data_IF_262591715206
#
_entry.id   IF_262591715206
#
_cell.length_a   1.000
_cell.length_b   1.000
_cell.length_c   1.000
_cell.angle_alpha   90.00
_cell.angle_beta   90.00
_cell.angle_gamma   90.00
#
_symmetry.space_group_name_H-M   'P 1'
#
loop_
_entity.id
_entity.type
_entity.pdbx_description
1 polymer ?
#
# COMPACT_ATOMS: atom_id res chain seq x y z
N UNK A 1 -7.29 -3.92 -12.21
CA UNK A 1 -6.39 -4.54 -12.03
C UNK A 1 -5.82 -4.98 -11.21
N UNK A 2 -5.26 -5.98 -10.87
CA UNK A 2 -4.63 -7.05 -9.94
C UNK A 2 -3.72 -5.94 -9.35
N UNK A 3 -3.44 -5.79 -7.95
CA UNK A 3 -2.69 -5.37 -6.69
C UNK A 3 -1.52 -6.12 -6.22
N UNK A 4 -0.50 -5.97 -6.18
CA UNK A 4 0.76 -6.64 -5.97
C UNK A 4 1.17 -6.28 -4.63
N UNK A 5 1.20 -6.39 -3.57
CA UNK A 5 1.49 -5.77 -2.06
C UNK A 5 2.93 -6.81 -2.17
N UNK A 6 3.91 -5.78 -1.40
CA UNK A 6 5.06 -6.77 -0.88
C UNK A 6 5.20 -6.84 0.42
N UNK A 7 4.16 -7.68 0.84
CA UNK A 7 5.00 -8.02 2.49
C UNK A 7 5.70 -8.84 3.41
N UNK A 8 6.72 -9.30 2.78
CA UNK A 8 7.48 -10.18 3.02
C UNK A 8 8.69 -9.75 4.05
N UNK A 9 8.97 -8.46 4.08
CA UNK A 9 10.51 -7.99 4.52
C UNK A 9 10.53 -7.98 6.10
N UNK A 10 11.48 -8.46 6.95
CA UNK A 10 12.04 -8.56 7.96
C UNK A 10 11.73 -7.86 8.93
N UNK A 11 11.07 -6.37 8.92
CA UNK A 11 10.67 -4.96 9.37
C UNK A 11 11.63 -4.84 10.78
N UNK A 12 13.20 -5.05 10.69
CA UNK A 12 14.11 -5.64 11.86
C UNK A 12 13.95 -3.68 12.18
N UNK A 13 13.59 -2.83 12.08
CA UNK A 13 13.35 -1.31 12.41
C UNK A 13 12.12 -0.86 13.16
N UNK A 14 11.01 -1.77 12.90
CA UNK A 14 9.66 -1.32 13.78
C UNK A 14 9.71 -2.64 15.01
N UNK A 15 10.62 -3.73 14.82
CA UNK A 15 10.31 -4.73 15.95
C UNK A 15 10.07 -4.59 17.28
N UNK A 16 8.72 -4.47 17.22
CA UNK A 16 7.95 -4.61 18.97
C UNK A 16 8.05 -6.14 19.55
N UNK A 17 8.00 -5.87 21.07
CA UNK A 17 8.14 -7.01 21.44
C UNK A 17 7.81 -8.12 21.27
N UNK A 18 6.62 -8.24 20.34
CA UNK A 18 5.56 -9.41 19.87
C UNK A 18 5.77 -9.79 18.59
N UNK A 19 7.17 -9.32 17.61
CA UNK A 19 7.65 -9.90 16.35
C UNK A 19 6.70 -9.80 15.83
N UNK A 20 5.37 -8.70 15.49
CA UNK A 20 4.75 -8.59 14.54
C UNK A 20 5.62 -8.11 13.48
N UNK A 21 4.69 -8.49 12.36
CA UNK A 21 5.60 -8.29 10.99
C UNK A 21 5.05 -6.71 10.39
N UNK A 22 5.94 -6.09 10.05
CA UNK A 22 5.60 -5.01 9.93
C UNK A 22 4.19 -4.48 8.92
N UNK A 23 3.92 -5.09 7.67
CA UNK A 23 2.27 -4.87 7.45
C UNK A 23 1.27 -5.15 8.32
N UNK A 24 1.33 -5.82 9.38
CA UNK A 24 0.56 -5.83 10.52
C UNK A 24 0.58 -5.20 11.73
N UNK A 25 1.69 -3.54 11.60
CA UNK A 25 1.32 -2.89 12.34
C UNK A 25 -0.09 -1.89 12.56
N UNK A 26 -0.19 -1.70 13.43
CA UNK A 26 -1.67 -1.58 13.80
C UNK A 26 -1.16 0.10 13.56
N UNK A 27 -2.44 0.80 12.85
CA UNK A 27 -2.98 2.35 12.97
C UNK A 27 -4.52 2.73 13.07
N UNK A 28 -4.74 2.69 14.11
CA UNK A 28 -5.62 2.92 14.70
C UNK A 28 -6.06 1.77 15.20
N UNK A 29 -8.00 1.17 14.58
CA UNK A 29 -8.32 -0.22 14.38
C UNK A 29 -7.44 -1.33 13.45
N UNK A 30 -7.13 -0.61 12.49
CA UNK A 30 -6.83 -1.88 11.39
C UNK A 30 -5.06 -2.00 11.17
N UNK A 31 -4.57 -2.42 10.78
CA UNK A 31 -3.29 -2.80 10.07
C UNK A 31 -2.76 -1.90 8.84
N UNK A 32 -1.54 -1.47 9.01
CA UNK A 32 -1.01 -0.62 8.03
C UNK A 32 -1.43 -1.08 6.18
N UNK A 33 -0.97 -2.24 6.16
CA UNK A 33 -1.34 -3.24 4.80
C UNK A 33 -2.72 -3.29 4.76
N UNK A 34 -3.92 -3.31 5.73
CA UNK A 34 -5.27 -3.09 5.23
C UNK A 34 -5.34 -1.34 5.02
N UNK A 35 -5.01 -0.32 5.82
CA UNK A 35 -5.05 1.13 4.71
C UNK A 35 -4.44 0.81 3.83
N UNK A 36 -3.39 0.32 3.12
CA UNK A 36 -3.01 0.44 1.64
C UNK A 36 -4.10 -0.21 0.75
N UNK A 37 -4.43 -1.62 1.32
CA UNK A 37 -5.71 -2.52 0.62
C UNK A 37 -6.48 -1.30 0.16
N UNK A 38 -7.13 -0.63 1.56
CA UNK A 38 -8.70 -0.23 1.31
C UNK A 38 -8.44 1.35 0.60
N UNK A 39 -7.17 1.62 0.31
CA UNK A 39 -7.15 2.62 -0.82
C UNK A 39 -6.93 2.33 -2.08
N UNK A 40 -6.78 1.52 -2.56
CA UNK A 40 -6.33 0.68 -4.22
C UNK A 40 -8.11 0.35 -3.95
N UNK A 41 -8.43 -0.38 -3.04
CA UNK A 41 -10.39 -0.85 -3.29
C UNK A 41 -11.30 0.41 -3.33
N UNK A 42 -10.77 1.74 -2.72
CA UNK A 42 -11.79 2.86 -3.31
C UNK A 42 -11.46 3.09 -4.65
N UNK A 43 -10.19 3.19 -5.49
CA UNK A 43 -10.50 3.38 -6.22
C UNK A 43 -10.72 1.99 -7.61
N UNK A 44 -11.70 1.07 -6.96
CA UNK A 44 -11.92 -0.08 -7.77
C UNK A 44 -11.27 -1.07 -7.96
N UNK A 45 -9.71 -1.10 -7.54
CA UNK A 45 -8.49 -1.99 -7.08
C UNK A 45 -8.78 -3.19 -6.35
N UNK A 46 -9.59 -4.50 -6.57
CA UNK A 46 -9.73 -5.34 -5.16
C UNK A 46 -9.59 -6.56 -5.37
N UNK A 47 -8.96 -6.85 -6.05
CA UNK A 47 -7.81 -8.30 -6.32
C UNK A 47 -6.51 -8.10 -6.24
N UNK A 48 -6.16 -8.54 -4.59
CA UNK A 48 -5.31 -8.33 -4.28
C UNK A 48 -4.09 -9.29 -4.29
N UNK A 49 -2.59 -9.34 -4.46
CA UNK A 49 -1.61 -10.67 -4.37
C UNK A 49 -0.52 -10.08 -3.39
N UNK A 50 -0.97 -11.02 -2.43
CA UNK A 50 0.10 -10.71 -1.31
C UNK A 50 1.64 -11.09 -1.05
N UNK A 51 2.60 -10.72 -1.74
CA UNK A 51 3.85 -11.17 -1.40
C UNK A 51 4.14 -11.72 0.07
N UNK A 52 4.13 -12.56 0.18
CA UNK A 52 4.59 -12.85 1.81
C UNK A 52 5.90 -13.92 1.84
N UNK A 53 6.16 -13.77 2.97
CA UNK A 53 7.74 -14.42 3.51
C UNK A 53 7.47 -14.51 5.04
N UNK A 54 8.90 -13.87 5.94
CA UNK A 54 8.86 -13.51 7.21
C UNK A 54 7.36 -13.40 7.87
N UNK A 55 7.12 -14.34 9.22
CA UNK A 55 5.67 -14.01 9.51
C UNK A 55 4.30 -14.15 8.69
N UNK A 56 4.08 -14.81 7.71
CA UNK A 56 3.25 -14.90 6.81
C UNK A 56 2.24 -15.69 7.08
N UNK A 57 2.32 -16.62 8.31
CA UNK A 57 1.42 -17.20 9.39
C UNK A 57 0.21 -15.69 10.13
N UNK A 58 0.47 -14.66 10.37
CA UNK A 58 0.50 -13.10 10.77
C UNK A 58 -0.43 -12.81 9.84
N UNK A 59 0.07 -12.93 9.16
CA UNK A 59 -1.01 -11.82 7.51
C UNK A 59 -2.22 -12.92 7.14
N UNK A 60 -2.01 -14.08 7.06
CA UNK A 60 -3.02 -15.04 6.91
C UNK A 60 -3.87 -15.69 7.80
N UNK A 61 -3.75 -15.38 9.07
CA UNK A 61 -4.73 -15.22 10.39
C UNK A 61 -5.62 -14.67 10.49
N UNK A 62 -4.78 -13.24 10.61
CA UNK A 62 -5.36 -11.79 10.49
C UNK A 62 -6.73 -11.85 9.15
N UNK A 63 -6.74 -12.12 8.03
CA UNK A 63 -7.73 -12.01 7.24
C UNK A 63 -8.80 -13.64 7.28
N UNK A 64 -7.83 -14.33 7.70
CA UNK A 64 -8.92 -15.70 7.86
C UNK A 64 -9.80 -15.66 9.23
N UNK A 65 -9.11 -14.87 10.14
CA UNK A 65 -10.54 -13.68 11.47
C UNK A 65 -10.65 -12.88 11.48
N UNK A 66 -10.98 -12.28 9.99
CA UNK A 66 -11.28 -11.08 9.99
C UNK A 66 -12.26 -10.85 10.24
N UNK A 67 -12.85 -9.77 11.46
CA UNK A 67 -13.94 -9.01 12.25
C UNK A 67 -14.21 -7.49 11.29
N UNK A 68 -15.38 -7.66 10.22
CA UNK A 68 -16.13 -6.28 9.86
C UNK A 68 -16.12 -5.44 11.66
N UNK A 69 -16.98 -6.19 12.64
CA UNK A 69 -17.15 -5.32 14.14
C UNK A 69 -16.23 -4.73 14.36
N UNK A 70 -14.72 -4.59 14.00
CA UNK A 70 -13.79 -4.26 14.48
C UNK A 70 -13.29 -2.37 13.71
N UNK A 71 -14.33 -1.97 12.76
CA UNK A 71 -13.98 -1.00 11.90
C UNK A 71 -15.49 -0.46 11.13
N UNK A 72 -16.24 -1.33 11.84
CA UNK A 72 -17.66 -0.98 11.18
C UNK A 72 -18.82 -0.66 12.10
N UNK A 73 -20.01 0.07 11.80
CA UNK A 73 -20.58 0.13 12.76
C UNK A 73 -22.11 -1.48 13.00
N UNK A 74 -22.65 -1.65 14.23
CA UNK A 74 -23.05 -2.96 14.14
C UNK A 74 -24.36 -2.91 14.70
N UNK A 75 -25.48 -3.30 14.50
CA UNK A 75 -26.60 -3.76 15.42
C UNK A 75 -26.68 -5.51 16.15
N UNK A 76 -26.55 -5.50 17.20
CA UNK A 76 -26.59 -6.86 18.02
C UNK A 76 -28.10 -7.01 18.73
N UNK A 77 -28.44 -7.92 17.98
CA UNK A 77 -30.13 -8.26 18.72
C UNK A 77 -29.91 -9.98 18.94
N UNK A 78 -31.40 -9.68 19.47
CA UNK A 78 -31.93 -11.52 19.81
C UNK A 78 -31.04 -11.67 20.90
N UNK A 79 -30.45 -11.13 22.01
CA UNK A 79 -29.20 -11.64 22.80
C UNK A 79 -27.97 -11.98 22.50
N UNK A 80 -27.95 -11.64 21.55
CA UNK A 80 -26.36 -11.45 20.51
C UNK A 80 -26.28 -12.76 19.63
N UNK A 81 -27.89 -13.50 19.21
CA UNK A 81 -27.40 -14.37 18.49
C UNK A 81 -27.71 -13.48 16.73
N UNK A 82 -28.45 -12.17 16.67
CA UNK A 82 -28.33 -11.87 15.17
C UNK A 82 -27.68 -10.56 15.02
N UNK A 83 -26.78 -10.27 14.37
CA UNK A 83 -25.74 -9.24 13.75
C UNK A 83 -26.00 -8.93 12.45
N UNK A 84 -25.79 -7.35 12.37
CA UNK A 84 -26.53 -6.57 11.15
C UNK A 84 -25.44 -5.37 11.15
N UNK A 85 -24.59 -5.19 10.18
CA UNK A 85 -23.62 -4.34 9.68
C UNK A 85 -24.02 -3.37 8.83
N UNK A 86 -24.09 -2.28 9.22
CA UNK A 86 -24.14 -0.78 8.12
C UNK A 86 -23.38 -0.90 7.12
N UNK A 87 -21.86 -1.45 7.12
CA UNK A 87 -20.99 -1.33 6.67
C UNK A 87 -20.58 -2.98 6.34
N UNK A 88 -19.65 -2.64 5.05
CA UNK A 88 -18.72 -3.73 4.87
C UNK A 88 -17.21 -3.37 4.28
N UNK A 89 -16.08 -4.28 4.96
CA UNK A 89 -14.66 -3.48 4.38
C UNK A 89 -14.39 -4.24 3.33
N UNK A 90 -13.86 -5.78 3.19
CA UNK A 90 -13.56 -6.25 2.48
C UNK A 90 -14.28 -8.20 1.92
N UNK A 91 -15.63 -7.73 1.58
CA UNK A 91 -16.27 -8.57 1.45
C UNK A 91 -16.36 -8.99 0.00
N UNK A 92 -16.06 -7.75 -0.75
CA UNK A 92 -16.15 -8.02 -2.13
C UNK A 92 -14.65 -7.99 -2.71
N UNK A 93 -13.04 -7.95 -1.73
CA UNK A 93 -11.87 -8.60 -2.38
C UNK A 93 -11.65 -9.89 -2.61
N UNK A 94 -10.96 -10.13 -3.26
CA UNK A 94 -10.31 -11.23 -4.11
C UNK A 94 -8.63 -10.82 -3.40
N UNK A 95 -8.14 -12.03 -2.39
CA UNK A 95 -6.91 -12.07 -2.03
C UNK A 95 -5.97 -13.47 -2.51
N UNK A 96 -4.80 -12.84 -2.98
CA UNK A 96 -3.99 -14.12 -2.89
C UNK A 96 -2.91 -14.16 -2.15
N UNK A 97 -2.87 -15.11 -1.19
CA UNK A 97 -1.62 -15.25 -0.25
C UNK A 97 -0.70 -16.11 -0.66
N UNK A 98 0.49 -15.79 -1.60
CA UNK A 98 1.62 -16.11 -2.34
C UNK A 98 2.74 -16.16 -1.54
N UNK A 99 3.15 -17.59 -1.26
CA UNK A 99 4.74 -17.69 -0.79
C UNK A 99 5.54 -17.14 -1.65
N UNK A 100 6.46 -16.29 -1.52
CA UNK A 100 7.45 -15.88 -2.23
C UNK A 100 8.73 -16.05 -1.52
N UNK A 101 8.85 -16.71 -0.40
CA UNK A 101 10.61 -16.90 -0.06
C UNK A 101 10.61 -15.95 1.67
N UNK A 102 11.34 -16.16 2.52
CA UNK A 102 11.63 -15.81 3.36
C UNK A 102 12.81 -14.64 3.72
N UNK A 103 13.65 -14.80 2.32
CA UNK A 103 14.90 -14.23 2.13
C UNK A 103 14.57 -13.62 0.48
N UNK A 104 13.57 -13.88 0.04
CA UNK A 104 13.57 -12.61 -1.41
C UNK A 104 13.51 -11.38 -1.31
N UNK A 105 13.94 -10.97 -2.25
CA UNK A 105 14.10 -9.28 -2.28
C UNK A 105 12.70 -9.05 -3.15
N UNK A 106 12.75 -7.97 -3.47
CA UNK A 106 11.38 -7.34 -4.19
C UNK A 106 11.15 -7.76 -5.70
N UNK A 107 12.64 -7.84 -6.08
CA UNK A 107 12.35 -8.41 -7.58
C UNK A 107 12.22 -9.81 -8.06
N UNK A 108 12.68 -10.67 -6.83
CA UNK A 108 12.58 -11.86 -6.50
C UNK A 108 10.91 -12.48 -6.07
N UNK A 109 10.41 -11.38 -5.68
CA UNK A 109 8.62 -11.70 -5.13
C UNK A 109 8.11 -11.02 -6.14
N UNK A 110 8.31 -10.34 -6.92
CA UNK A 110 7.35 -9.82 -8.45
C UNK A 110 7.44 -11.00 -8.82
N UNK A 111 8.50 -11.54 -9.70
CA UNK A 111 9.01 -12.57 -10.53
C UNK A 111 8.32 -14.16 -9.92
N UNK A 112 7.98 -14.14 -8.47
CA UNK A 112 7.20 -14.95 -7.84
C UNK A 112 5.56 -15.09 -8.09
N UNK A 113 5.50 -14.21 -8.18
CA UNK A 113 3.63 -13.97 -8.26
C UNK A 113 3.37 -13.89 -9.55
N UNK A 114 3.92 -13.59 -11.13
CA UNK A 114 3.88 -13.37 -12.40
C UNK A 114 2.98 -14.63 -12.92
N UNK A 115 2.69 -15.75 -12.51
CA UNK A 115 1.87 -16.66 -12.37
C UNK A 115 0.08 -16.29 -12.54
N UNK A 116 0.28 -15.75 -11.19
CA UNK A 116 -0.64 -15.18 -11.01
C UNK A 116 -1.70 -13.34 -11.33
N UNK A 117 -0.62 -13.35 -13.00
CA UNK A 117 -0.97 -11.92 -13.32
C UNK A 117 -0.99 -12.71 -15.01
N UNK A 118 -1.91 -13.78 -15.25
CA UNK A 118 -2.04 -14.27 -16.02
C UNK A 118 -3.49 -13.35 -16.46
N UNK A 119 -3.76 -12.69 -18.13
CA UNK A 119 -4.29 -12.11 -18.64
C UNK A 119 -4.22 -10.63 -18.13
N UNK A 120 -3.43 -10.10 -17.02
CA UNK A 120 -3.14 -8.74 -17.25
C UNK A 120 -2.52 -8.43 -17.75
N UNK A 121 -2.57 -7.50 -18.89
CA UNK A 121 -1.60 -6.16 -19.61
C UNK A 121 -0.88 -5.28 -18.86
N UNK A 122 -1.48 -4.84 -17.56
CA UNK A 122 -1.00 -3.98 -16.73
C UNK A 122 -1.66 -4.57 -15.32
N UNK A 123 -1.12 -3.77 -14.52
CA UNK A 123 -1.29 -4.24 -13.05
C UNK A 123 -0.31 -3.34 -12.00
N UNK A 124 -0.96 -2.90 -10.83
CA UNK A 124 -0.70 -1.84 -9.79
C UNK A 124 0.19 -2.79 -8.53
N UNK A 125 1.55 -2.26 -8.21
CA UNK A 125 2.09 -2.85 -7.19
C UNK A 125 2.58 -2.01 -6.16
N UNK A 126 3.13 -2.14 -4.88
CA UNK A 126 3.29 -1.19 -3.74
C UNK A 126 3.91 -1.94 -2.96
N UNK A 127 4.78 -1.34 -2.44
CA UNK A 127 5.22 -1.84 -0.57
C UNK A 127 3.66 -1.68 0.48
N UNK A 128 4.06 -3.01 1.38
CA UNK A 128 2.64 -2.45 2.32
C UNK A 128 2.90 -1.62 3.58
N UNK A 129 3.65 -0.54 3.39
CA UNK A 129 3.93 0.03 4.40
C UNK A 129 3.73 1.88 4.29
N UNK A 130 3.25 2.37 3.21
CA UNK A 130 3.05 3.38 2.59
C UNK A 130 1.94 3.71 2.43
N UNK A 131 1.48 5.11 2.52
CA UNK A 131 0.13 5.70 2.98
C UNK A 131 0.20 7.12 2.26
N UNK A 132 -0.59 7.36 1.28
CA UNK A 132 -0.92 8.65 0.33
C UNK A 132 -2.71 8.74 0.56
N UNK A 133 -2.65 9.92 -0.11
CA UNK A 133 -3.82 10.64 -0.70
C UNK A 133 -3.61 11.09 -1.71
N UNK A 134 -2.85 10.31 -2.70
CA UNK A 134 -2.86 10.59 -4.06
C UNK A 134 -4.38 10.21 -4.93
N UNK A 135 -4.34 10.79 -5.79
CA UNK A 135 -5.71 10.24 -6.75
C UNK A 135 -5.29 9.37 -7.90
N UNK A 136 -5.09 8.33 -7.29
CA UNK A 136 -4.42 6.98 -8.19
C UNK A 136 -5.49 6.94 -9.99
N UNK A 137 -6.22 7.39 -9.91
CA UNK A 137 -6.91 7.83 -11.66
C UNK A 137 -5.71 8.74 -12.26
N UNK A 138 -5.38 9.97 -11.80
CA UNK A 138 -4.32 10.54 -12.54
C UNK A 138 -2.92 10.32 -12.80
N UNK A 139 -2.70 9.36 -11.74
CA UNK A 139 -1.42 8.93 -12.11
C UNK A 139 -1.51 7.14 -13.06
N UNK A 140 -2.19 7.10 -13.43
CA UNK A 140 -3.15 5.90 -14.35
C UNK A 140 -2.87 6.65 -15.39
N UNK A 141 -3.50 7.72 -15.85
CA UNK A 141 -3.44 8.57 -17.08
C UNK A 141 -2.40 8.95 -17.40
N UNK A 142 -1.92 9.58 -16.40
CA UNK A 142 -0.58 10.01 -16.86
C UNK A 142 0.78 8.93 -17.47
N UNK A 143 0.46 7.49 -16.74
CA UNK A 143 1.20 6.48 -17.09
C UNK A 143 0.92 6.26 -18.75
N UNK A 144 -0.27 5.91 -19.06
CA UNK A 144 -1.16 5.53 -20.05
C UNK A 144 -1.02 6.58 -20.92
N UNK A 145 -0.31 8.36 -21.20
CA UNK A 145 -0.03 9.01 -22.02
C UNK A 145 1.53 8.90 -22.30
N UNK A 146 2.02 8.44 -21.11
CA UNK A 146 3.50 8.22 -21.53
C UNK A 146 3.62 7.05 -22.44
N UNK A 147 2.96 6.07 -22.23
CA UNK A 147 3.25 4.61 -22.61
C UNK A 147 4.31 4.10 -22.43
N UNK A 148 4.78 4.02 -21.24
CA UNK A 148 5.92 3.02 -20.38
C UNK A 148 5.66 1.84 -20.00
N UNK A 149 7.07 1.48 -19.87
CA UNK A 149 6.95 0.02 -18.67
C UNK A 149 6.44 -0.16 -17.50
N UNK A 150 6.97 1.37 -17.12
CA UNK A 150 6.68 1.15 -15.50
C UNK A 150 6.38 2.89 -14.62
N UNK A 151 6.36 3.00 -13.99
CA UNK A 151 5.89 3.82 -13.14
C UNK A 151 6.08 3.99 -11.67
N UNK A 152 6.77 4.97 -11.07
CA UNK A 152 6.49 4.67 -9.52
C UNK A 152 6.30 6.67 -8.77
N UNK A 153 5.60 6.34 -7.95
CA UNK A 153 5.29 7.93 -7.38
C UNK A 153 7.06 8.33 -6.65
N UNK A 154 6.49 9.35 -7.00
CA UNK A 154 7.88 10.42 -7.01
C UNK A 154 7.60 11.38 -5.71
N UNK A 155 7.93 11.30 -4.25
CA UNK A 155 7.55 12.05 -3.25
C UNK A 155 8.95 13.01 -3.08
N UNK A 156 8.53 13.70 -1.86
CA UNK A 156 9.49 14.31 -0.75
C UNK A 156 9.90 13.69 0.59
N UNK A 157 10.85 12.85 0.31
CA UNK A 157 11.42 13.27 1.52
C UNK A 157 10.66 13.08 2.88
N UNK A 158 10.01 12.26 3.90
CA UNK A 158 9.19 13.21 5.22
C UNK A 158 10.23 12.69 6.04
N UNK A 159 11.71 13.00 6.02
CA UNK A 159 12.73 12.97 7.29
C UNK A 159 13.39 14.48 7.57
N UNK A 160 13.17 14.69 8.82
CA UNK A 160 13.90 15.09 9.59
C UNK A 160 15.38 16.24 9.76
N UNK A 161 15.98 15.28 8.78
CA UNK A 161 17.24 15.76 8.67
C UNK A 161 17.35 17.06 7.41
N UNK A 162 18.25 17.27 7.58
CA UNK A 162 18.91 18.65 6.89
C UNK A 162 20.17 18.64 6.19
N UNK A 163 19.95 18.70 4.70
CA UNK A 163 21.02 18.56 3.90
C UNK A 163 22.00 20.01 3.82
N UNK A 164 23.03 19.49 4.12
CA UNK A 164 24.42 20.16 4.19
C UNK A 164 24.72 19.92 2.84
N UNK A 165 25.17 21.30 2.06
CA UNK A 165 25.82 21.69 1.25
C UNK A 165 27.42 22.39 1.82
N UNK A 166 28.22 21.31 0.77
CA UNK A 166 29.58 21.80 1.19
C UNK A 166 30.52 23.31 -0.14
N UNK A 167 31.05 23.91 0.09
CA UNK A 167 31.94 24.44 -0.72
C UNK A 167 32.89 23.99 -1.47
N UNK A 168 32.23 24.44 -3.48
CA UNK A 168 33.01 23.55 -4.28
C UNK A 168 34.42 23.97 -4.08
N UNK A 169 35.19 23.07 -4.10
CA UNK A 169 37.22 22.95 -3.75
C UNK A 169 37.10 23.25 -2.26
N UNK A 170 36.20 23.33 -1.15
CA UNK A 170 36.64 23.37 -0.32
C UNK A 170 35.68 22.37 0.29
N UNK A 171 35.80 20.91 0.42
CA UNK A 171 34.95 20.07 1.44
C UNK A 171 34.51 20.13 2.73
N UNK A 172 34.92 20.74 3.55
CA UNK A 172 34.92 21.16 4.96
C UNK A 172 34.47 22.54 5.00
N UNK A 173 34.00 23.38 4.22
CA UNK A 173 33.45 24.93 4.22
C UNK A 173 32.14 24.30 3.90
N UNK A 174 31.05 24.58 5.18
CA UNK A 174 29.18 24.59 4.50
C UNK A 174 29.14 25.60 4.27
N UNK A 175 28.30 25.50 2.88
CA UNK A 175 28.02 26.94 2.19
C UNK A 175 26.61 26.67 2.39
N UNK A 176 25.81 25.97 2.88
CA UNK A 176 24.42 25.69 3.00
C UNK A 176 23.67 24.88 3.80
N UNK A 177 22.64 25.24 4.85
CA UNK A 177 21.55 24.03 5.54
C UNK A 177 20.44 24.17 5.17
N UNK A 178 19.57 23.02 4.67
CA UNK A 178 18.41 23.30 4.38
C UNK A 178 17.43 21.83 4.67
N UNK A 179 16.18 22.12 4.95
CA UNK A 179 15.33 21.24 5.53
C UNK A 179 15.33 20.06 4.29
N UNK A 180 15.40 18.73 4.04
CA UNK A 180 15.49 17.81 3.08
C UNK A 180 14.29 18.02 2.06
N UNK A 181 13.15 18.20 2.96
CA UNK A 181 12.00 18.29 2.40
C UNK A 181 11.69 19.28 1.39
N UNK A 182 12.36 20.49 1.68
CA UNK A 182 12.05 22.26 1.03
C UNK A 182 12.97 21.71 -0.48
N UNK A 183 14.12 20.94 -0.31
CA UNK A 183 15.11 20.63 -1.80
C UNK A 183 14.22 20.04 -3.37
N UNK A 184 15.03 20.04 -3.92
CA UNK A 184 14.81 19.18 -5.16
C UNK A 184 14.95 17.70 -5.31
N UNK A 185 14.93 16.88 -3.61
CA UNK A 185 15.35 15.53 -3.90
C UNK A 185 13.91 14.97 -3.83
N UNK A 186 13.93 13.76 -4.26
CA UNK A 186 12.86 13.18 -4.20
C UNK A 186 13.32 11.75 -4.61
N UNK A 187 12.26 10.92 -3.78
CA UNK A 187 12.64 9.21 -2.99
C UNK A 187 11.48 8.75 -3.68
N UNK A 188 11.58 7.25 -4.19
CA UNK A 188 10.85 6.18 -4.54
C UNK A 188 9.79 5.93 -3.42
N UNK A 189 8.80 6.50 -3.76
CA UNK A 189 7.26 6.59 -3.00
C UNK A 189 6.65 5.21 -3.06
N UNK A 190 6.79 4.19 -3.74
CA UNK A 190 6.21 2.74 -4.27
C UNK A 190 5.20 3.45 -5.32
N UNK A 191 3.77 2.73 -4.79
CA UNK A 191 2.93 3.19 -5.75
C UNK A 191 2.76 2.62 -7.38
N UNK A 192 3.51 1.77 -7.57
CA UNK A 192 3.91 1.37 -8.83
C UNK A 192 2.89 0.84 -9.99
N UNK A 193 3.30 1.52 -10.96
CA UNK A 193 2.13 0.98 -12.38
C UNK A 193 3.28 0.45 -13.08
N UNK A 194 2.73 -1.21 -13.47
CA UNK A 194 3.67 -1.97 -14.05
C UNK A 194 2.71 -2.98 -15.70
N UNK A 195 3.48 -2.21 -16.74
CA UNK A 195 2.99 -3.24 -17.94
C UNK A 195 3.54 -4.56 -17.50
N UNK A 196 3.19 -6.02 -18.20
CA UNK A 196 3.61 -7.32 -17.77
C UNK A 196 4.68 -7.29 -18.38
N UNK A 197 5.21 -6.44 -19.43
CA UNK A 197 6.59 -6.54 -20.05
C UNK A 197 7.72 -6.26 -18.71
N UNK A 198 7.31 -5.79 -18.00
CA UNK A 198 8.27 -5.52 -16.72
C UNK A 198 9.19 -7.19 -16.39
N UNK A 199 8.67 -8.24 -16.27
CA UNK A 199 8.85 -9.46 -15.92
C UNK A 199 10.26 -9.79 -17.39
N UNK A 200 10.28 -9.14 -18.23
CA UNK A 200 11.75 -9.28 -19.29
C UNK A 200 13.04 -8.59 -18.98
N UNK A 201 12.55 -7.54 -17.72
CA UNK A 201 13.43 -6.68 -17.30
C UNK A 201 13.78 -7.81 -15.93
N UNK A 202 14.02 -8.40 -15.45
CA UNK A 202 13.64 -9.15 -14.17
C UNK A 202 14.61 -10.29 -14.30
N UNK A 203 15.88 -10.52 -14.17
CA UNK A 203 16.90 -11.27 -14.05
C UNK A 203 16.86 -12.60 -12.58
N UNK A 204 17.63 -13.54 -12.22
CA UNK A 204 17.30 -14.38 -11.05
C UNK A 204 18.53 -13.28 -10.05
N UNK A 205 17.66 -13.52 -8.91
CA UNK A 205 18.12 -12.77 -7.84
C UNK A 205 18.17 -11.22 -7.91
N UNK A 206 18.09 -10.50 -8.99
CA UNK A 206 18.18 -9.37 -9.05
C UNK A 206 17.11 -8.55 -7.72
N UNK A 207 17.90 -7.26 -7.02
CA UNK A 207 16.84 -6.26 -6.59
C UNK A 207 16.05 -5.52 -7.61
N UNK A 208 14.65 -5.39 -7.65
CA UNK A 208 14.05 -4.39 -8.51
C UNK A 208 14.59 -3.17 -8.57
N UNK A 209 14.90 -2.08 -7.68
CA UNK A 209 15.51 -0.99 -7.98
C UNK A 209 16.76 -0.97 -8.28
N UNK A 210 17.87 -1.63 -8.36
CA UNK A 210 19.17 -1.89 -8.92
C UNK A 210 19.18 -2.31 -9.93
N UNK A 211 18.72 -3.76 -10.74
CA UNK A 211 18.76 -4.06 -12.05
C UNK A 211 17.81 -3.72 -13.11
N UNK A 212 16.77 -4.00 -12.65
CA UNK A 212 15.29 -4.00 -13.62
C UNK A 212 15.51 -2.76 -13.51
N UNK A 213 15.31 -1.78 -12.82
CA UNK A 213 14.92 -0.79 -12.98
C UNK A 213 16.37 0.27 -13.89
N UNK A 214 17.18 0.51 -13.68
CA UNK A 214 18.39 0.54 -14.39
C UNK A 214 18.40 0.53 -15.57
N UNK A 215 17.86 -0.90 -16.26
CA UNK A 215 17.80 -1.26 -17.31
C UNK A 215 16.56 -0.40 -18.01
N UNK A 216 15.62 -0.40 -17.59
CA UNK A 216 14.71 0.59 -17.67
C UNK A 216 14.90 1.98 -17.72
N UNK A 217 15.56 2.54 -17.00
CA UNK A 217 16.16 3.94 -17.34
C UNK A 217 17.14 3.83 -18.75
N UNK A 218 17.98 3.24 -18.55
CA UNK A 218 18.63 2.93 -19.76
C UNK A 218 17.96 3.37 -21.69
N UNK A 219 17.06 2.23 -21.13
CA UNK A 219 15.86 2.19 -22.41
C UNK A 219 14.74 3.23 -22.13
N UNK A 220 14.87 4.50 -21.08
CA UNK A 220 13.90 5.15 -21.40
C UNK A 220 12.53 5.10 -21.03
N UNK A 221 12.19 3.64 -20.57
CA UNK A 221 11.11 2.88 -20.24
C UNK A 221 10.65 2.85 -18.54
N UNK A 222 11.43 3.70 -17.61
CA UNK A 222 10.77 4.33 -16.54
C UNK A 222 10.27 5.68 -16.29
N UNK A 223 9.09 5.70 -15.40
CA UNK A 223 9.00 7.57 -15.72
C UNK A 223 8.26 7.36 -14.10
N UNK A 224 8.77 8.73 -13.02
CA UNK A 224 8.35 9.22 -11.93
C UNK A 224 7.24 10.15 -11.96
N UNK A 225 6.03 9.33 -11.35
CA UNK A 225 4.81 10.50 -10.96
C UNK A 225 5.23 11.60 -9.78
N UNK A 226 5.21 12.61 -10.25
CA UNK A 226 5.96 13.81 -9.16
C UNK A 226 3.97 13.98 -8.40
N UNK A 227 4.56 14.00 -6.78
CA UNK A 227 3.26 14.32 -6.33
C UNK A 227 3.86 14.83 -5.03
N UNK A 228 3.20 15.73 -4.53
CA UNK A 228 3.56 17.25 -3.47
C UNK A 228 2.64 17.12 -2.57
N UNK A 229 1.34 16.32 -2.53
CA UNK A 229 0.59 15.65 -1.77
C UNK A 229 1.09 15.27 -0.30
N UNK A 230 -0.05 14.54 0.42
CA UNK A 230 0.36 13.88 1.30
C UNK A 230 1.39 11.87 0.95
N UNK A 231 2.40 12.27 1.47
CA UNK A 231 2.78 10.33 1.71
C UNK A 231 3.97 10.13 2.90
N UNK A 232 3.66 9.15 3.31
CA UNK A 232 4.31 8.37 4.38
C UNK A 232 4.36 7.65 4.48
N UNK A 233 5.88 6.95 4.58
CA UNK A 233 5.85 5.70 5.09
C UNK A 233 6.35 5.30 6.09
N UNK A 234 6.00 3.84 6.50
CA UNK A 234 6.25 3.57 8.44
C UNK A 234 7.48 2.51 8.67
N UNK A 235 8.58 3.25 8.54
CA UNK A 235 10.08 2.83 8.78
C UNK A 235 10.35 3.08 10.30
N UNK A 236 9.83 3.65 11.17
CA UNK A 236 10.54 3.62 12.57
C UNK A 236 9.42 3.78 13.26
N UNK A 237 9.64 4.21 14.66
CA UNK A 237 8.75 3.88 15.75
C UNK A 237 8.16 5.45 15.97
N UNK A 238 8.99 6.61 14.80
CA UNK A 238 8.82 7.69 15.33
C UNK A 238 7.31 7.92 13.76
N UNK A 239 7.67 7.25 13.09
CA UNK A 239 6.82 7.17 11.27
C UNK A 239 5.12 6.61 12.29
N UNK A 240 5.08 5.42 12.64
CA UNK A 240 4.25 4.93 13.58
C UNK A 240 3.24 6.11 14.47
N UNK A 241 4.10 6.70 15.46
CA UNK A 241 3.57 8.02 16.22
C UNK A 241 3.08 8.51 15.16
N UNK A 242 3.49 9.13 14.30
CA UNK A 242 2.88 10.55 13.41
C UNK A 242 1.27 9.80 12.85
N UNK A 243 1.62 8.68 12.41
CA UNK A 243 0.60 8.36 11.25
C UNK A 243 -0.85 7.54 12.62
N UNK A 244 -0.46 7.22 13.85
CA UNK A 244 -1.50 7.30 14.95
C UNK A 244 -1.81 8.59 15.26
N UNK A 245 -1.35 9.15 15.60
CA UNK A 245 -1.50 11.13 15.83
C UNK A 245 -2.18 11.63 15.09
N UNK A 246 -2.21 11.70 13.42
CA UNK A 246 -2.80 12.08 12.38
C UNK A 246 -4.12 11.09 12.52
N UNK A 247 -4.43 9.86 12.69
CA UNK A 247 -5.73 9.04 12.84
C UNK A 247 -6.23 9.62 14.12
N UNK A 248 -5.91 9.02 14.65
CA UNK A 248 -6.69 9.85 16.22
C UNK A 248 -7.18 11.14 16.31
N UNK A 249 -6.59 11.59 15.70
CA UNK A 249 -6.88 13.58 15.63
C UNK A 249 -7.93 13.65 14.54
N UNK A 250 -8.69 12.29 13.89
CA UNK A 250 -9.60 12.30 12.81
C UNK A 250 -8.74 13.27 11.43
N UNK A 251 -7.82 13.56 11.06
CA UNK A 251 -6.83 14.31 9.78
C UNK A 251 -6.42 13.26 9.31
N UNK A 252 -6.68 12.10 9.27
CA UNK A 252 -5.66 10.84 8.01
C UNK A 252 -5.94 11.29 6.70
N UNK A 253 -4.65 11.56 6.61
CA UNK A 253 -5.26 12.31 4.83
C UNK A 253 -4.94 11.01 3.96
N UNK A 254 -4.66 9.82 4.27
CA UNK A 254 -4.99 8.71 3.50
C UNK A 254 -6.19 8.08 3.47
N UNK A 255 -7.51 8.39 4.30
CA UNK A 255 -8.46 7.66 4.19
C UNK A 255 -9.61 8.73 3.05
N UNK A 256 -8.80 8.23 1.79
CA UNK A 256 -9.67 8.97 0.66
C UNK A 256 -10.79 8.49 0.64
N UNK A 257 -11.43 7.31 1.47
CA UNK A 257 -12.82 6.51 1.08
C UNK A 257 -13.48 7.58 2.02
N UNK A 258 -13.40 8.09 3.00
CA UNK A 258 -13.87 8.94 4.29
C UNK A 258 -14.49 10.00 3.52
N UNK A 259 -13.73 11.11 2.39
CA UNK A 259 -14.28 12.19 1.66
C UNK A 259 -15.44 12.15 1.01
N UNK A 260 -16.27 10.75 0.57
CA UNK A 260 -16.69 10.21 -0.25
C UNK A 260 -17.96 10.66 0.68
N UNK A 261 -18.20 9.85 2.24
CA UNK A 261 -18.90 9.35 2.81
C UNK A 261 -19.69 10.36 3.61
N UNK A 262 -20.11 11.54 3.17
CA UNK A 262 -21.05 12.41 3.75
C UNK A 262 -22.65 11.72 2.93
N UNK A 263 -22.68 11.44 1.97
CA UNK A 263 -24.13 10.62 1.60
C UNK A 263 -24.86 9.68 2.75
N UNK A 264 -25.10 9.46 3.60
CA UNK A 264 -25.94 8.12 4.20
C UNK A 264 -26.72 7.97 2.78
N UNK A 265 -25.98 6.41 2.77
CA UNK A 265 -26.65 5.80 1.84
C UNK A 265 -27.66 4.78 3.19
N UNK A 266 -29.07 5.14 2.82
CA UNK A 266 -30.37 3.90 3.09
C UNK A 266 -29.93 2.77 2.46
N UNK A 267 -28.84 1.59 3.06
CA UNK A 267 -29.45 0.00 3.18
C UNK A 267 -30.75 -0.26 3.10
N UNK A 268 -31.59 0.07 2.37
CA UNK A 268 -32.99 -1.00 2.16
C UNK A 268 -32.82 -2.10 3.06
N UNK A 269 -33.00 -2.33 4.39
CA UNK A 269 -32.86 -3.62 4.86
C UNK A 269 -34.21 -4.73 4.42
N UNK A 270 -35.05 -4.23 3.75
CA UNK A 270 -36.45 -4.89 3.56
C UNK A 270 -35.82 -5.79 2.33
N UNK A 271 -34.95 -6.01 1.78
CA UNK A 271 -34.52 -7.24 0.58
C UNK A 271 -34.32 -8.58 0.93
N UNK A 272 -33.55 -8.75 2.13
CA UNK A 272 -32.95 -9.53 2.70
C UNK A 272 -33.78 -10.57 3.69
N UNK A 273 -34.38 -10.50 4.06
CA UNK A 273 -35.33 -10.61 4.87
C UNK A 273 -36.64 -11.76 3.87
N UNK A 274 -36.51 -11.48 2.59
CA UNK A 274 -37.68 -12.64 1.74
C UNK A 274 -36.63 -13.07 1.10
N UNK A 275 -35.45 -13.85 0.90
CA UNK A 275 -34.82 -14.65 0.46
C UNK A 275 -34.56 -16.26 1.49
N UNK A 276 -34.96 -15.89 2.70
CA UNK A 276 -34.48 -16.93 3.68
C UNK A 276 -36.37 -17.98 3.94
N UNK A 277 -37.08 -17.52 3.68
CA UNK A 277 -38.42 -17.65 3.34
C UNK A 277 -39.29 -19.35 2.76
N UNK A 278 -38.63 -19.26 1.55
CA UNK A 278 -38.64 -20.46 0.83
C UNK A 278 -37.58 -21.57 0.07
N UNK A 279 -37.68 -22.22 1.76
CA UNK A 279 -37.37 -23.53 1.81
C UNK A 279 -37.60 -24.15 2.90
N UNK A 280 -38.71 -24.31 2.56
CA UNK A 280 -39.28 -25.52 4.20
C UNK A 280 -39.99 -26.62 2.61
#
# INVERSE_FOLDING_TARGET
MKVVLFCGGLGLRIRDAEDIPKPMVQIGYRPILWHVMKYYAHFGHKDFILCLGHRADVVKNYFLNYSECVSNDFVLSGGGKKLSLFNSDIQDWQITFADTGINSNIGQRLKAVEKYLEGEEEFLANYSDGLTDLPLPQQLEHFHQQDKVASFLCVRPNLSYHMVSLEEGNENLVSGIHAINNGTVRINGGFFIFKKKIFDYIREKEELVNGPFQRLIDERQLIGYRYDGFWAGMDTFKDRQHLETLYGGGAAPWEVWKANGNGRREVDVAKESLLSSSVG
#
